data_IF_919532051500
#
_entry.id   IF_919532051500
#
_cell.length_a   1.000
_cell.length_b   1.000
_cell.length_c   1.000
_cell.angle_alpha   90.00
_cell.angle_beta   90.00
_cell.angle_gamma   90.00
#
_symmetry.space_group_name_H-M   'P 1'
#
loop_
_entity.id
_entity.type
_entity.pdbx_description
1 polymer ?
#
# COMPACT_ATOMS: atom_id res chain seq x y z
N UNK A 1 88.58 61.97 -62.35
CA UNK A 1 87.38 60.28 -61.71
C UNK A 1 87.25 60.84 -60.39
N UNK A 2 86.73 61.99 -60.38
CA UNK A 2 86.29 62.34 -58.86
C UNK A 2 85.51 60.84 -57.84
N UNK A 3 86.16 60.61 -57.02
CA UNK A 3 85.64 59.48 -56.16
C UNK A 3 84.57 59.91 -55.18
N UNK A 4 82.95 60.35 -55.34
CA UNK A 4 82.38 61.00 -54.66
C UNK A 4 82.47 60.16 -53.01
N UNK A 5 83.06 61.18 -52.57
CA UNK A 5 83.13 60.76 -50.58
C UNK A 5 82.05 59.56 -49.99
N UNK A 6 81.93 58.45 -49.84
CA UNK A 6 80.78 57.73 -49.18
C UNK A 6 80.62 58.75 -48.25
N UNK A 7 78.97 59.12 -47.86
CA UNK A 7 78.12 59.59 -46.82
C UNK A 7 77.96 58.37 -45.97
N UNK A 8 79.50 58.12 -44.92
CA UNK A 8 79.11 57.89 -43.76
C UNK A 8 77.95 58.17 -43.07
N UNK A 9 76.70 57.83 -43.49
CA UNK A 9 75.42 58.41 -42.44
C UNK A 9 75.54 57.73 -40.94
N UNK A 10 75.20 58.00 -40.04
CA UNK A 10 75.39 57.30 -39.06
C UNK A 10 74.70 56.01 -39.13
N UNK A 11 73.59 55.61 -39.76
CA UNK A 11 73.08 54.34 -39.78
C UNK A 11 73.82 53.31 -40.86
N UNK A 12 75.09 53.88 -41.24
CA UNK A 12 76.27 53.01 -42.32
C UNK A 12 76.78 52.27 -41.04
N UNK A 13 76.81 51.98 -39.95
CA UNK A 13 77.49 51.01 -39.25
C UNK A 13 76.45 49.68 -38.93
N UNK A 14 77.12 48.80 -39.86
CA UNK A 14 76.30 47.37 -40.13
C UNK A 14 76.06 46.54 -38.40
N UNK A 15 76.97 46.54 -37.68
CA UNK A 15 76.87 46.27 -36.01
C UNK A 15 75.89 47.13 -35.54
N UNK A 16 75.61 48.02 -35.38
CA UNK A 16 74.26 49.11 -34.86
C UNK A 16 73.04 48.26 -35.89
N UNK A 17 73.10 48.52 -36.92
CA UNK A 17 71.92 48.09 -37.27
C UNK A 17 71.72 46.45 -36.90
N UNK A 18 72.30 45.77 -37.05
CA UNK A 18 72.11 44.41 -36.46
C UNK A 18 72.08 44.09 -34.99
N UNK A 19 72.56 45.08 -34.20
CA UNK A 19 72.33 44.87 -32.71
C UNK A 19 70.46 45.28 -32.92
N UNK A 20 70.22 46.45 -33.22
CA UNK A 20 69.18 47.43 -33.42
C UNK A 20 67.50 45.97 -33.95
N UNK A 21 68.26 45.57 -34.52
CA UNK A 21 67.72 44.21 -35.16
C UNK A 21 66.96 43.16 -34.47
N UNK A 22 68.44 42.64 -33.40
CA UNK A 22 68.42 41.97 -32.83
C UNK A 22 67.24 42.12 -31.75
N UNK A 23 67.19 43.29 -31.04
CA UNK A 23 66.24 43.79 -29.58
C UNK A 23 65.08 44.19 -30.76
N UNK A 24 64.92 44.13 -31.49
CA UNK A 24 63.72 44.68 -31.98
C UNK A 24 62.82 43.26 -32.42
N UNK A 25 63.98 42.39 -32.69
CA UNK A 25 63.08 40.69 -32.84
C UNK A 25 62.92 39.83 -31.32
N UNK A 26 63.67 40.62 -30.51
CA UNK A 26 63.60 40.28 -29.05
C UNK A 26 62.65 41.17 -28.52
N UNK A 27 61.90 42.24 -28.42
CA UNK A 27 60.88 42.87 -28.26
C UNK A 27 59.90 42.15 -28.62
N UNK A 28 59.82 41.93 -29.88
CA UNK A 28 58.42 41.47 -30.68
C UNK A 28 58.35 39.76 -30.23
N UNK A 29 59.23 39.17 -29.79
CA UNK A 29 59.19 37.52 -29.31
C UNK A 29 58.72 38.13 -27.60
N UNK A 30 59.11 39.07 -26.56
CA UNK A 30 58.49 39.46 -25.60
C UNK A 30 56.80 39.77 -25.92
N UNK A 31 56.56 40.52 -26.89
CA UNK A 31 55.20 41.24 -27.16
C UNK A 31 53.89 39.79 -27.34
N UNK A 32 54.58 39.03 -28.30
CA UNK A 32 53.69 37.99 -28.46
C UNK A 32 53.77 36.92 -27.47
N UNK A 33 55.26 36.67 -26.67
CA UNK A 33 54.87 35.53 -25.55
C UNK A 33 53.96 36.55 -24.24
N UNK A 34 53.81 37.35 -24.49
CA UNK A 34 52.75 38.34 -23.60
C UNK A 34 51.63 38.01 -22.85
N UNK A 35 51.71 37.15 -21.56
CA UNK A 35 50.38 36.50 -21.23
C UNK A 35 49.46 38.00 -20.54
N UNK A 36 48.05 37.10 -21.12
CA UNK A 36 47.04 38.19 -20.43
C UNK A 36 47.16 38.44 -18.95
N UNK A 37 47.38 39.62 -18.52
CA UNK A 37 46.93 39.52 -17.13
C UNK A 37 45.87 38.93 -15.82
N UNK A 38 45.25 38.91 -16.87
CA UNK A 38 43.31 38.13 -16.42
C UNK A 38 43.35 37.41 -17.31
N UNK A 39 42.85 35.92 -16.86
CA UNK A 39 42.14 34.99 -17.27
C UNK A 39 40.85 35.19 -17.97
N UNK A 40 40.77 34.84 -18.91
CA UNK A 40 39.46 35.05 -19.73
C UNK A 40 38.78 34.00 -20.40
N UNK A 41 39.57 32.88 -19.66
CA UNK A 41 39.08 31.41 -20.06
C UNK A 41 37.40 31.11 -19.95
N UNK A 42 36.73 30.45 -20.41
CA UNK A 42 35.40 29.90 -19.64
C UNK A 42 36.04 28.96 -18.20
N UNK A 43 35.13 28.99 -17.25
CA UNK A 43 34.98 28.68 -15.85
C UNK A 43 35.08 26.60 -16.65
N UNK A 44 35.83 25.55 -16.05
CA UNK A 44 35.07 24.64 -16.51
C UNK A 44 34.17 23.94 -15.68
N UNK A 45 33.34 23.23 -16.98
CA UNK A 45 32.12 22.59 -16.44
C UNK A 45 32.31 21.29 -16.32
N UNK A 46 31.42 21.27 -14.80
CA UNK A 46 31.59 20.11 -14.70
C UNK A 46 29.98 19.03 -15.03
N UNK A 47 30.29 18.13 -15.65
CA UNK A 47 29.21 17.04 -16.04
C UNK A 47 28.21 16.81 -14.78
N UNK A 48 28.68 17.04 -13.71
CA UNK A 48 27.24 16.96 -12.50
C UNK A 48 26.33 18.53 -12.18
N UNK A 49 27.37 19.52 -12.78
CA UNK A 49 25.89 20.78 -13.16
C UNK A 49 25.27 20.49 -14.21
N UNK A 50 25.58 19.49 -15.39
CA UNK A 50 25.03 19.79 -16.82
C UNK A 50 23.82 18.37 -16.74
N UNK A 51 23.94 17.61 -16.14
CA UNK A 51 23.62 15.79 -15.82
C UNK A 51 22.62 16.36 -14.49
N UNK A 52 21.37 15.79 -14.45
CA UNK A 52 20.46 15.30 -13.59
C UNK A 52 20.37 13.77 -13.66
N UNK A 53 21.41 13.30 -12.83
CA UNK A 53 22.00 11.51 -12.71
C UNK A 53 21.04 11.04 -12.13
N UNK A 54 20.40 11.60 -10.70
CA UNK A 54 18.97 10.83 -10.13
C UNK A 54 17.93 10.97 -11.07
N UNK A 55 17.69 11.81 -11.87
CA UNK A 55 16.36 11.90 -12.99
C UNK A 55 16.88 10.75 -14.00
N UNK A 56 17.91 10.65 -15.08
CA UNK A 56 18.28 9.81 -15.40
C UNK A 56 18.29 8.23 -15.02
N UNK A 57 18.42 7.73 -13.89
CA UNK A 57 18.98 7.04 -12.94
C UNK A 57 17.27 6.28 -12.44
N UNK A 58 16.49 7.52 -12.37
CA UNK A 58 15.22 6.79 -11.84
C UNK A 58 14.04 6.80 -13.78
N UNK A 59 14.58 7.38 -14.82
CA UNK A 59 14.08 7.05 -16.19
C UNK A 59 14.47 5.28 -16.28
N UNK A 60 15.73 5.52 -16.01
CA UNK A 60 16.13 4.27 -16.37
C UNK A 60 15.38 2.39 -15.50
N UNK A 61 15.24 2.93 -14.53
CA UNK A 61 14.56 2.04 -13.88
C UNK A 61 13.18 1.65 -14.49
N UNK A 62 12.38 2.80 -14.10
CA UNK A 62 11.09 2.63 -14.59
C UNK A 62 10.96 2.14 -16.22
N UNK A 63 11.86 2.55 -17.40
CA UNK A 63 11.93 1.75 -18.49
C UNK A 63 12.11 0.26 -18.23
N UNK A 64 13.03 -0.11 -17.47
CA UNK A 64 12.97 -1.32 -17.42
C UNK A 64 12.01 -2.50 -16.89
N UNK A 65 11.64 -1.58 -15.70
CA UNK A 65 9.94 -2.08 -15.20
C UNK A 65 8.78 -2.26 -16.66
N UNK A 66 9.11 -0.91 -17.53
CA UNK A 66 8.21 -1.13 -18.63
C UNK A 66 8.94 -2.44 -19.47
N UNK A 67 10.16 -2.81 -19.39
CA UNK A 67 10.44 -3.43 -20.91
C UNK A 67 10.16 -5.13 -19.96
N UNK A 68 10.43 -5.21 -19.08
CA UNK A 68 9.86 -6.44 -17.94
C UNK A 68 8.43 -7.21 -18.44
N UNK A 69 7.73 -6.09 -17.89
CA UNK A 69 6.07 -5.89 -18.04
C UNK A 69 5.49 -6.47 -19.31
N UNK A 70 6.34 -5.51 -20.86
CA UNK A 70 6.03 -5.21 -22.14
C UNK A 70 6.49 -7.12 -22.09
N UNK A 71 7.85 -7.77 -21.84
CA UNK A 71 8.22 -8.89 -22.43
C UNK A 71 6.95 -9.79 -21.83
N UNK A 72 6.61 -9.82 -19.85
CA UNK A 72 5.89 -10.68 -19.84
C UNK A 72 4.36 -10.92 -20.33
N UNK A 73 3.90 -9.85 -20.74
CA UNK A 73 2.62 -9.17 -21.52
C UNK A 73 2.83 -10.28 -22.76
N UNK A 74 3.45 -9.62 -23.62
CA UNK A 74 3.67 -10.31 -25.00
C UNK A 74 3.66 -11.87 -24.52
N UNK A 75 4.76 -13.02 -24.04
CA UNK A 75 5.06 -14.15 -23.70
C UNK A 75 3.56 -14.40 -23.22
N UNK A 76 2.65 -13.65 -22.37
CA UNK A 76 1.06 -14.39 -21.70
C UNK A 76 0.11 -14.30 -23.33
N UNK A 77 -0.10 -13.01 -24.53
CA UNK A 77 -0.91 -13.24 -25.29
C UNK A 77 -0.38 -14.35 -26.46
N UNK A 78 1.14 -14.44 -26.57
CA UNK A 78 1.38 -15.10 -27.23
C UNK A 78 0.90 -16.68 -26.11
N UNK A 79 1.37 -17.39 -25.65
CA UNK A 79 1.19 -18.46 -24.82
C UNK A 79 -1.18 -18.30 -24.87
N UNK A 80 -1.55 -17.72 -25.05
CA UNK A 80 -3.18 -17.25 -25.31
C UNK A 80 -3.49 -17.94 -26.43
N UNK A 81 -2.48 -16.98 -27.43
CA UNK A 81 -2.82 -17.09 -28.72
C UNK A 81 -2.43 -18.53 -29.48
N UNK A 82 -1.65 -19.32 -28.42
CA UNK A 82 -0.81 -20.98 -28.93
C UNK A 82 -2.51 -21.77 -28.61
N UNK A 83 -2.87 -21.10 -27.57
CA UNK A 83 -3.48 -22.21 -27.12
C UNK A 83 -4.94 -22.52 -27.36
N UNK A 84 -5.48 -21.08 -28.55
CA UNK A 84 -6.90 -21.14 -29.17
C UNK A 84 -7.93 -21.14 -27.84
N UNK A 85 -7.50 -20.85 -26.54
CA UNK A 85 -8.81 -21.30 -25.61
C UNK A 85 -9.25 -23.12 -25.00
N UNK A 86 -7.84 -23.46 -25.10
CA UNK A 86 -7.98 -24.98 -24.18
C UNK A 86 -7.40 -24.46 -22.69
N UNK A 87 -8.23 -23.55 -22.43
CA UNK A 87 -7.73 -23.66 -20.63
C UNK A 87 -8.22 -24.63 -20.58
N UNK A 88 -7.12 -25.62 -19.93
CA UNK A 88 -7.40 -26.75 -19.28
C UNK A 88 -8.12 -26.30 -17.91
N UNK A 89 -8.64 -26.15 -18.03
CA UNK A 89 -10.49 -26.16 -17.05
C UNK A 89 -10.39 -27.41 -16.38
N UNK A 90 -9.63 -27.88 -15.76
CA UNK A 90 -9.62 -29.35 -14.76
C UNK A 90 -9.91 -28.13 -13.55
N UNK A 91 -11.36 -27.28 -13.65
CA UNK A 91 -12.33 -26.99 -12.49
C UNK A 91 -12.14 -28.47 -11.30
N UNK A 92 -11.78 -28.53 -10.21
CA UNK A 92 -11.56 -29.36 -9.38
C UNK A 92 -13.10 -29.57 -8.55
N UNK A 93 -14.05 -29.22 -9.36
CA UNK A 93 -15.41 -29.08 -8.69
C UNK A 93 -16.22 -30.54 -8.43
N UNK A 94 -15.74 -31.22 -8.78
CA UNK A 94 -15.76 -33.28 -8.30
C UNK A 94 -15.10 -32.90 -6.75
N UNK A 95 -13.64 -32.57 -6.48
CA UNK A 95 -13.04 -32.74 -5.14
C UNK A 95 -13.89 -31.96 -4.56
N UNK A 96 -14.20 -30.41 -4.65
CA UNK A 96 -15.08 -29.43 -3.99
C UNK A 96 -15.93 -30.11 -3.43
N UNK A 97 -17.06 -30.55 -4.30
CA UNK A 97 -18.51 -30.99 -3.84
C UNK A 97 -17.95 -32.24 -2.70
N UNK A 98 -17.14 -33.19 -3.20
CA UNK A 98 -16.71 -34.27 -2.59
C UNK A 98 -16.27 -34.07 -1.09
N UNK A 99 -15.30 -33.07 -0.65
CA UNK A 99 -14.92 -32.40 0.24
C UNK A 99 -16.23 -31.61 1.30
N UNK A 100 -17.41 -30.63 1.03
CA UNK A 100 -18.27 -30.07 1.10
C UNK A 100 -19.51 -31.61 1.68
N UNK A 101 -19.26 -32.70 0.76
CA UNK A 101 -19.98 -33.51 1.74
C UNK A 101 -19.93 -34.36 2.63
N UNK A 102 -18.45 -34.53 2.44
CA UNK A 102 -17.74 -35.08 3.56
C UNK A 102 -18.03 -34.26 4.59
N UNK A 103 -17.76 -33.06 4.89
CA UNK A 103 -18.38 -31.97 5.63
C UNK A 103 -19.47 -31.90 6.30
N UNK A 104 -20.10 -31.94 5.29
CA UNK A 104 -21.91 -31.75 6.13
C UNK A 104 -22.20 -33.49 6.50
N UNK A 105 -21.81 -34.21 5.88
CA UNK A 105 -21.79 -35.96 6.65
C UNK A 105 -21.56 -36.06 8.22
N UNK A 106 -20.02 -34.98 8.14
CA UNK A 106 -19.60 -34.97 9.76
C UNK A 106 -20.61 -34.35 10.99
N UNK A 107 -21.10 -33.28 10.29
CA UNK A 107 -21.84 -32.24 11.00
C UNK A 107 -23.55 -33.21 11.30
N UNK A 108 -23.86 -33.56 9.97
CA UNK A 108 -25.02 -34.49 10.47
C UNK A 108 -24.44 -35.28 11.37
N UNK A 109 -23.36 -36.03 11.45
CA UNK A 109 -23.09 -37.43 12.86
C UNK A 109 -23.13 -36.47 14.08
N UNK A 110 -22.23 -35.95 14.22
CA UNK A 110 -22.27 -34.62 15.67
C UNK A 110 -23.60 -33.93 15.37
N UNK A 111 -24.33 -33.95 15.05
CA UNK A 111 -25.71 -33.24 15.31
C UNK A 111 -26.75 -34.37 15.80
N UNK A 112 -26.34 -35.42 15.86
CA UNK A 112 -27.19 -36.85 16.12
C UNK A 112 -26.85 -36.68 17.44
N UNK A 113 -26.03 -36.23 18.25
CA UNK A 113 -25.42 -36.80 19.49
C UNK A 113 -26.14 -36.30 20.42
N UNK A 114 -26.77 -35.10 20.47
CA UNK A 114 -27.98 -34.28 20.99
C UNK A 114 -29.08 -34.67 21.16
N UNK A 115 -29.85 -35.47 20.01
CA UNK A 115 -31.24 -36.12 20.21
C UNK A 115 -30.65 -37.57 21.28
N UNK A 116 -29.99 -38.16 20.40
CA UNK A 116 -29.52 -39.45 21.46
C UNK A 116 -29.15 -39.14 23.03
N UNK A 117 -28.99 -38.32 23.13
CA UNK A 117 -28.75 -37.86 24.58
C UNK A 117 -29.82 -37.65 25.20
N UNK A 118 -30.75 -36.51 24.67
CA UNK A 118 -32.08 -36.70 24.98
C UNK A 118 -33.08 -37.54 25.00
N UNK A 119 -32.95 -38.18 24.44
CA UNK A 119 -33.61 -39.78 23.83
C UNK A 119 -33.14 -40.80 25.19
N UNK A 120 -32.14 -40.94 25.56
CA UNK A 120 -31.61 -41.77 26.40
C UNK A 120 -31.73 -41.15 27.89
N UNK A 121 -31.41 -39.86 28.32
CA UNK A 121 -31.71 -39.12 29.25
C UNK A 121 -32.87 -39.17 29.88
N UNK A 122 -33.30 -39.57 31.26
CA UNK A 122 -34.38 -39.85 31.98
C UNK A 122 -35.40 -38.44 31.99
N UNK A 123 -36.05 -38.37 32.12
CA UNK A 123 -36.70 -36.96 32.15
C UNK A 123 -37.16 -36.86 33.95
N UNK A 124 -36.80 -35.86 34.24
CA UNK A 124 -36.97 -35.78 36.04
C UNK A 124 -37.87 -36.02 36.47
N UNK A 125 -38.98 -35.03 35.51
CA UNK A 125 -40.45 -34.90 35.19
C UNK A 125 -41.38 -35.90 34.57
N UNK A 126 -41.80 -36.64 35.28
CA UNK A 126 -42.86 -38.06 34.44
C UNK A 126 -44.05 -36.86 33.48
N UNK A 127 -44.35 -37.50 32.32
CA UNK A 127 -45.18 -36.77 31.67
C UNK A 127 -46.21 -37.08 31.68
N UNK A 128 -46.93 -38.22 32.61
CA UNK A 128 -48.14 -38.09 32.93
C UNK A 128 -48.68 -37.27 33.66
N UNK A 129 -47.30 -37.28 35.52
CA UNK A 129 -47.91 -35.83 36.11
C UNK A 129 -47.44 -34.61 35.98
N UNK A 130 -46.77 -34.31 34.72
CA UNK A 130 -47.43 -32.97 33.72
C UNK A 130 -48.77 -33.07 33.19
N UNK A 131 -49.56 -33.44 32.40
CA UNK A 131 -50.55 -33.75 31.87
C UNK A 131 -51.61 -34.10 33.19
N UNK A 132 -51.21 -34.26 34.46
CA UNK A 132 -52.42 -33.99 35.62
C UNK A 132 -52.12 -33.22 36.03
N UNK A 133 -51.16 -32.43 36.17
CA UNK A 133 -50.93 -31.05 36.85
C UNK A 133 -51.64 -29.87 35.79
N UNK A 134 -51.33 -30.04 34.79
CA UNK A 134 -51.92 -29.06 33.47
C UNK A 134 -53.23 -29.12 33.78
N UNK A 135 -53.94 -30.38 33.64
CA UNK A 135 -55.36 -30.39 33.81
C UNK A 135 -56.17 -29.88 35.10
N UNK A 136 -55.03 -30.10 36.50
CA UNK A 136 -55.81 -30.08 37.51
C UNK A 136 -55.30 -28.45 37.34
N UNK A 137 -54.76 -27.35 37.58
CA UNK A 137 -54.75 -26.16 37.06
C UNK A 137 -55.74 -25.45 36.45
N UNK A 138 -56.19 -26.49 35.13
CA UNK A 138 -57.17 -26.08 34.27
C UNK A 138 -58.66 -26.39 34.63
N UNK A 139 -58.88 -27.43 35.29
CA UNK A 139 -59.96 -27.89 36.35
C UNK A 139 -60.09 -27.26 37.71
N UNK A 140 -59.09 -26.34 38.01
CA UNK A 140 -58.99 -25.39 39.58
C UNK A 140 -58.59 -24.26 38.54
N UNK A 141 -59.14 -23.15 37.71
CA UNK A 141 -58.77 -22.06 37.69
C UNK A 141 -58.66 -21.17 38.75
N UNK A 142 -57.81 -21.01 39.57
CA UNK A 142 -57.53 -19.77 40.60
C UNK A 142 -58.77 -18.86 40.73
N UNK A 143 -59.94 -18.20 40.44
CA UNK A 143 -60.75 -17.59 40.46
C UNK A 143 -60.45 -16.26 41.67
N UNK A 144 -58.99 -15.96 41.75
CA UNK A 144 -58.75 -14.51 42.42
C UNK A 144 -58.36 -13.84 41.83
N UNK A 145 -59.82 -13.08 41.84
CA UNK A 145 -60.00 -11.56 41.86
C UNK A 145 -59.11 -10.82 42.64
N UNK A 146 -58.59 -9.97 41.91
CA UNK A 146 -57.30 -8.80 42.50
C UNK A 146 -58.29 -7.76 42.79
N UNK A 147 -58.52 -7.73 43.97
CA UNK A 147 -58.66 -6.53 44.92
C UNK A 147 -58.07 -5.42 45.49
N UNK A 148 -58.32 -4.12 45.38
CA UNK A 148 -57.41 -3.14 45.82
C UNK A 148 -57.72 -2.53 47.30
N UNK A 149 -57.34 -3.11 48.56
CA UNK A 149 -57.86 -2.40 49.47
C UNK A 149 -57.11 -1.00 50.07
N UNK A 150 -57.76 0.08 50.40
CA UNK A 150 -57.37 1.33 51.25
C UNK A 150 -56.41 0.51 52.20
N UNK A 151 -55.10 0.80 52.45
CA UNK A 151 -54.22 0.58 53.50
C UNK A 151 -54.71 1.94 54.56
N UNK A 152 -54.24 1.37 55.85
CA UNK A 152 -54.67 2.14 56.91
C UNK A 152 -53.11 3.50 56.99
N UNK A 153 -53.04 4.64 56.91
CA UNK A 153 -52.10 5.74 56.93
C UNK A 153 -51.54 5.89 58.52
N UNK A 154 -50.25 5.56 58.49
CA UNK A 154 -49.66 6.59 59.65
C UNK A 154 -49.06 7.86 60.08
N UNK A 155 -48.66 8.54 58.46
CA UNK A 155 -48.17 9.87 58.02
C UNK A 155 -48.71 9.77 57.13
N UNK A 156 -49.93 10.86 56.80
CA UNK A 156 -50.03 12.32 56.48
C UNK A 156 -50.19 11.95 54.63
N UNK A 157 -48.85 11.36 53.69
CA UNK A 157 -48.97 11.81 52.38
C UNK A 157 -48.33 10.66 51.59
N UNK A 158 -49.05 10.04 51.44
CA UNK A 158 -49.10 9.28 50.12
C UNK A 158 -50.23 7.87 50.43
N UNK A 159 -51.47 7.27 49.21
CA UNK A 159 -52.44 6.25 49.03
C UNK A 159 -51.31 5.06 48.90
N UNK A 160 -50.69 4.18 49.90
CA UNK A 160 -50.00 2.90 49.29
C UNK A 160 -51.55 1.79 49.26
N UNK A 161 -51.89 1.71 47.95
CA UNK A 161 -52.89 0.25 47.94
C UNK A 161 -52.01 -0.64 47.38
N UNK A 162 -52.58 -1.68 48.76
CA UNK A 162 -52.21 -3.22 48.75
C UNK A 162 -52.28 -3.88 47.87
N UNK A 163 -52.41 -5.10 47.39
CA UNK A 163 -52.62 -6.13 46.67
C UNK A 163 -53.56 -7.18 47.66
N UNK A 164 -54.73 -6.98 47.34
CA UNK A 164 -55.14 -8.14 48.17
C UNK A 164 -55.59 -9.01 47.85
N UNK A 165 -55.42 -10.76 48.21
CA UNK A 165 -55.74 -11.50 47.19
C UNK A 165 -57.19 -12.51 48.56
N UNK A 166 -58.36 -12.36 48.15
CA UNK A 166 -59.51 -13.14 48.65
C UNK A 166 -60.05 -14.59 47.78
N UNK A 167 -60.14 -15.72 48.37
CA UNK A 167 -60.89 -16.14 47.74
C UNK A 167 -62.47 -16.68 47.32
N UNK A 168 -62.50 -16.79 46.34
CA UNK A 168 -63.87 -16.76 46.12
C UNK A 168 -64.69 -18.17 46.85
N UNK A 169 -65.69 -17.94 47.90
CA UNK A 169 -66.25 -19.41 48.66
C UNK A 169 -67.68 -19.70 47.62
#
# INVERSE_FOLDING_TARGET
>A
MHRVPRLTTPWANRDLQRAWEKTYQDHRKKVQNAQPLVDTHPPQIYSHLCLKFKKLKMEEERLSIIDRNNYLLLQRVASAMKTRGQTDGRNNFTQRRKSREQAFMKVQKQNQVFPERLRSSEPRYRAQRRREDMAAVASHPCKRRHTWRKGAERDGHSLIWMRSLKPMG
#
